data_IF_993578479061
#
_entry.id   IF_993578479061
#
_cell.length_a   1.000
_cell.length_b   1.000
_cell.length_c   1.000
_cell.angle_alpha   90.00
_cell.angle_beta   90.00
_cell.angle_gamma   90.00
#
_symmetry.space_group_name_H-M   'P 1'
#
loop_
_entity.id
_entity.type
_entity.pdbx_description
1 polymer ?
#
# COMPACT_ATOMS: atom_id res chain seq x y z
N UNK A 1 1.39 -1.55 -19.58
CA UNK A 1 1.42 -2.76 -20.05
C UNK A 1 3.09 -3.46 -19.88
N UNK A 2 4.23 -2.38 -20.34
CA UNK A 2 5.68 -2.94 -20.21
C UNK A 2 6.00 -3.06 -18.43
N UNK A 3 5.90 -1.88 -18.12
CA UNK A 3 6.16 -1.46 -16.52
C UNK A 3 5.61 -2.76 -15.62
N UNK A 4 4.36 -2.97 -16.11
CA UNK A 4 3.56 -4.15 -14.94
C UNK A 4 4.79 -5.80 -15.55
N UNK A 5 5.26 -5.93 -16.90
CA UNK A 5 6.32 -6.97 -16.97
C UNK A 5 6.90 -6.82 -16.01
N UNK A 6 7.95 -5.79 -15.32
CA UNK A 6 8.69 -5.71 -14.87
C UNK A 6 9.05 -5.63 -13.31
N UNK A 7 7.87 -6.25 -12.92
CA UNK A 7 7.46 -7.01 -11.84
C UNK A 7 7.84 -8.49 -11.72
N UNK A 8 8.69 -8.88 -10.48
CA UNK A 8 8.80 -10.05 -10.18
C UNK A 8 7.79 -10.74 -9.70
N UNK A 9 6.90 -10.21 -8.68
CA UNK A 9 5.57 -11.06 -8.58
C UNK A 9 4.16 -11.64 -9.32
N UNK A 10 4.43 -10.70 -10.84
CA UNK A 10 3.20 -10.71 -11.61
C UNK A 10 4.03 -12.11 -12.55
N UNK A 11 2.83 -12.67 -12.62
CA UNK A 11 3.08 -14.35 -13.90
C UNK A 11 3.07 -13.96 -15.17
N UNK A 12 4.40 -14.58 -15.97
CA UNK A 12 4.55 -13.88 -17.18
C UNK A 12 3.27 -14.68 -18.02
N UNK A 13 2.89 -15.97 -17.65
CA UNK A 13 2.31 -17.51 -18.11
C UNK A 13 1.52 -17.91 -16.92
N UNK A 14 0.29 -18.30 -17.28
CA UNK A 14 -0.44 -19.22 -16.13
C UNK A 14 -0.81 -20.61 -16.66
N UNK A 15 -1.12 -21.84 -16.00
CA UNK A 15 -0.84 -21.77 -14.88
C UNK A 15 0.92 -21.65 -14.20
N UNK A 16 1.55 -20.43 -13.19
CA UNK A 16 3.23 -20.85 -13.27
C UNK A 16 3.93 -21.87 -13.27
N UNK A 17 2.66 -22.96 -12.51
CA UNK A 17 3.14 -24.55 -12.61
C UNK A 17 2.87 -25.13 -13.83
N UNK A 18 3.97 -25.03 -14.95
CA UNK A 18 3.93 -25.70 -16.14
C UNK A 18 3.20 -27.56 -15.77
N UNK A 19 3.33 -28.16 -14.75
CA UNK A 19 2.70 -29.32 -14.61
C UNK A 19 1.02 -29.35 -13.59
N UNK A 20 1.06 -27.93 -13.93
CA UNK A 20 -0.25 -28.12 -12.75
C UNK A 20 -1.71 -28.75 -14.02
N UNK A 21 -2.67 -29.45 -13.20
CA UNK A 21 -3.76 -30.23 -14.49
C UNK A 21 -4.86 -28.83 -14.39
N UNK A 22 -4.41 -27.17 -14.02
CA UNK A 22 -5.45 -26.34 -13.95
C UNK A 22 -5.45 -25.48 -15.08
N UNK A 23 -6.52 -25.64 -15.98
CA UNK A 23 -6.46 -24.97 -17.26
C UNK A 23 -7.10 -23.85 -17.06
N UNK A 24 -6.34 -22.59 -17.14
CA UNK A 24 -6.72 -21.20 -17.09
C UNK A 24 -7.43 -21.29 -18.33
N UNK A 25 -8.48 -20.39 -17.70
CA UNK A 25 -9.37 -19.44 -18.82
C UNK A 25 -8.65 -18.76 -19.67
N UNK A 26 -9.33 -19.58 -21.19
CA UNK A 26 -8.36 -18.53 -22.70
C UNK A 26 -8.67 -16.95 -22.56
N UNK A 27 -9.96 -16.34 -21.42
CA UNK A 27 -9.65 -14.97 -21.55
C UNK A 27 -9.67 -14.53 -20.25
N UNK A 28 -9.18 -13.98 -19.21
CA UNK A 28 -8.56 -13.24 -17.86
C UNK A 28 -8.43 -12.16 -17.60
N UNK A 29 -9.21 -11.35 -17.07
CA UNK A 29 -9.20 -10.03 -16.45
C UNK A 29 -9.48 -9.77 -15.07
N UNK A 30 -7.50 -9.67 -14.73
CA UNK A 30 -7.23 -9.76 -13.20
C UNK A 30 -6.45 -8.31 -12.38
N UNK A 31 -7.42 -8.15 -11.49
CA UNK A 31 -7.61 -7.02 -10.60
C UNK A 31 -6.48 -7.29 -9.46
N UNK A 32 -5.68 -6.29 -9.29
CA UNK A 32 -4.28 -6.39 -8.15
C UNK A 32 -3.96 -5.09 -8.19
N UNK A 33 -3.72 -4.35 -6.87
CA UNK A 33 -2.59 -3.10 -6.45
C UNK A 33 -1.38 -3.50 -6.37
N UNK A 34 -0.57 -2.78 -7.17
CA UNK A 34 0.71 -2.66 -6.79
C UNK A 34 1.13 -1.92 -6.33
N UNK A 35 2.10 -2.11 -4.60
CA UNK A 35 2.79 -1.68 -3.96
C UNK A 35 3.93 -1.77 -3.36
N UNK A 36 4.69 -0.47 -3.01
CA UNK A 36 5.76 -1.23 -2.51
C UNK A 36 5.88 -1.68 -0.88
N UNK A 37 6.77 -2.61 -0.80
CA UNK A 37 6.79 -2.68 0.30
C UNK A 37 7.75 -1.79 1.97
N UNK A 38 7.51 -1.91 2.69
CA UNK A 38 8.10 -0.76 3.35
C UNK A 38 9.70 -1.01 3.48
N UNK A 39 10.32 -2.15 4.18
CA UNK A 39 11.44 -2.15 4.08
C UNK A 39 12.11 -1.80 2.68
N UNK A 40 11.37 -2.50 1.50
CA UNK A 40 12.13 -1.54 0.33
C UNK A 40 11.96 -0.61 0.13
N UNK A 41 10.93 0.20 0.55
CA UNK A 41 10.95 1.80 -0.07
C UNK A 41 11.73 2.37 1.03
N UNK A 42 11.47 2.28 2.02
CA UNK A 42 13.02 2.64 3.21
C UNK A 42 14.60 2.61 2.18
N UNK A 43 14.72 1.49 2.31
CA UNK A 43 16.09 0.95 1.19
C UNK A 43 16.05 1.76 -0.05
N UNK A 44 15.27 2.17 -0.87
CA UNK A 44 15.43 2.64 -2.19
C UNK A 44 14.91 4.33 -1.92
N UNK A 45 14.52 4.58 -0.53
CA UNK A 45 14.89 6.06 -0.27
C UNK A 45 16.04 6.48 0.31
N UNK A 46 16.71 5.48 0.66
CA UNK A 46 18.61 5.56 1.04
C UNK A 46 18.96 5.69 0.01
N UNK A 47 19.29 4.81 -1.02
CA UNK A 47 19.45 4.70 -2.19
C UNK A 47 19.75 6.03 -2.65
N UNK A 48 18.47 6.34 -2.82
CA UNK A 48 18.25 7.82 -3.60
C UNK A 48 18.57 9.17 -2.92
N UNK A 49 18.68 8.94 -1.89
CA UNK A 49 19.40 10.13 -0.63
C UNK A 49 20.87 10.37 -0.86
N UNK A 50 21.36 8.70 -1.00
CA UNK A 50 22.97 8.54 -1.16
C UNK A 50 23.48 8.76 -2.07
N UNK A 51 22.73 9.15 -3.86
CA UNK A 51 23.03 8.90 -5.11
C UNK A 51 23.07 11.15 -4.82
N UNK A 52 22.50 11.89 -3.89
CA UNK A 52 21.81 13.00 -3.79
C UNK A 52 20.53 13.58 -4.63
N UNK A 53 19.44 12.28 -4.50
CA UNK A 53 18.02 12.92 -4.98
C UNK A 53 17.54 12.84 -3.98
N UNK A 54 16.21 13.54 -4.37
CA UNK A 54 15.14 13.59 -3.49
C UNK A 54 14.47 12.59 -3.06
N UNK A 55 14.27 12.01 -1.80
CA UNK A 55 13.54 10.72 -1.51
C UNK A 55 11.74 10.86 -1.94
N UNK A 56 11.58 10.03 -2.05
CA UNK A 56 9.81 9.68 -2.56
C UNK A 56 9.13 9.82 -0.63
N UNK A 57 7.71 10.40 -1.14
CA UNK A 57 7.19 11.01 0.37
C UNK A 57 6.23 9.50 1.04
N UNK A 58 5.72 9.03 0.06
CA UNK A 58 5.09 8.01 0.72
C UNK A 58 5.37 6.64 -0.70
N UNK A 59 4.85 5.61 -0.13
CA UNK A 59 4.92 4.09 -0.95
C UNK A 59 3.77 4.47 -1.50
N UNK A 60 2.48 5.05 -1.11
CA UNK A 60 0.98 4.76 -2.99
C UNK A 60 1.76 5.89 -4.00
N UNK A 61 2.07 7.02 -3.62
CA UNK A 61 2.79 8.05 -4.39
C UNK A 61 3.86 7.36 -5.30
N UNK A 62 4.95 7.11 -4.78
CA UNK A 62 5.72 6.45 -5.39
C UNK A 62 5.80 5.01 -6.23
N UNK A 63 4.73 3.89 -5.81
CA UNK A 63 4.56 3.33 -6.57
C UNK A 63 3.38 3.31 -7.91
N UNK A 64 2.70 4.92 -7.68
CA UNK A 64 2.16 5.27 -8.89
C UNK A 64 2.67 5.76 -9.86
N UNK A 65 3.54 6.42 -9.18
CA UNK A 65 4.83 7.53 -10.27
C UNK A 65 5.89 6.37 -11.01
N UNK A 66 6.09 5.11 -10.19
CA UNK A 66 6.81 3.86 -10.70
C UNK A 66 6.56 3.23 -11.81
N UNK A 67 5.03 3.13 -11.84
CA UNK A 67 4.59 2.31 -12.68
C UNK A 67 4.07 3.17 -13.90
N UNK A 68 4.26 4.58 -14.00
CA UNK A 68 3.72 5.70 -15.25
C UNK A 68 5.26 5.76 -15.70
N UNK A 69 6.05 5.84 -15.78
CA UNK A 69 7.34 5.89 -16.14
C UNK A 69 7.43 5.52 -18.02
N UNK A 70 7.63 5.97 -18.63
CA UNK A 70 8.04 5.93 -20.25
C UNK A 70 9.16 4.46 -20.42
N UNK A 71 10.27 4.65 -19.57
CA UNK A 71 10.92 3.51 -19.72
C UNK A 71 10.94 3.16 -18.77
N UNK A 72 10.41 1.01 -18.86
CA UNK A 72 10.14 0.64 -18.65
C UNK A 72 11.48 -0.14 -17.61
N UNK A 73 12.72 0.12 -18.06
CA UNK A 73 13.82 0.14 -17.52
C UNK A 73 13.71 0.81 -15.77
N UNK A 74 13.63 2.08 -15.97
CA UNK A 74 13.23 3.07 -14.83
C UNK A 74 12.60 1.82 -13.70
N UNK A 75 10.95 1.57 -14.60
CA UNK A 75 10.17 0.83 -13.46
C UNK A 75 10.76 -0.70 -12.86
N UNK A 76 11.87 -1.50 -13.59
CA UNK A 76 12.31 -2.83 -13.25
C UNK A 76 13.18 -2.06 -12.33
N UNK A 77 13.68 -1.06 -11.55
CA UNK A 77 14.57 -0.63 -10.77
C UNK A 77 13.88 -0.66 -9.26
N UNK A 78 12.93 -0.78 -9.44
CA UNK A 78 11.79 0.14 -8.52
C UNK A 78 11.15 -1.68 -7.94
N UNK A 79 11.49 -1.59 -6.01
CA UNK A 79 11.25 -2.71 -5.37
C UNK A 79 9.67 -3.33 -5.03
N UNK A 80 9.02 -2.83 -6.40
CA UNK A 80 7.43 -2.95 -6.51
C UNK A 80 7.30 -4.67 -6.13
N UNK A 81 5.89 -4.97 -5.64
CA UNK A 81 5.50 -5.70 -5.34
C UNK A 81 4.17 -5.87 -5.95
N UNK A 82 3.48 -6.60 -6.13
CA UNK A 82 1.45 -6.64 -6.30
C UNK A 82 0.86 -7.79 -5.40
N UNK A 83 -0.20 -7.36 -5.35
CA UNK A 83 -1.73 -8.28 -4.51
C UNK A 83 -2.68 -8.10 -5.68
N UNK A 84 -3.20 -9.28 -5.92
CA UNK A 84 -4.30 -9.70 -7.15
C UNK A 84 -4.88 -10.26 -6.02
N UNK A 85 -6.71 -9.71 -6.53
CA UNK A 85 -7.61 -9.20 -5.58
C UNK A 85 -9.10 -9.61 -6.18
N UNK A 86 -9.53 -9.80 -7.36
CA UNK A 86 -10.21 -9.88 -7.77
C UNK A 86 -10.21 -10.31 -9.39
N UNK A 87 -11.17 -11.07 -10.26
CA UNK A 87 -11.63 -11.45 -11.45
C UNK A 87 -12.46 -11.08 -12.08
N UNK A 88 -12.38 -9.74 -13.16
CA UNK A 88 -13.64 -9.16 -13.29
C UNK A 88 -13.97 -9.01 -14.99
N UNK A 89 -13.40 -10.16 -15.41
CA UNK A 89 -13.93 -10.44 -16.87
C UNK A 89 -13.42 -12.06 -17.04
N UNK A 90 -13.65 -12.87 -18.13
CA UNK A 90 -13.32 -14.23 -18.03
C UNK A 90 -14.06 -14.61 -19.19
N UNK A 91 -13.48 -15.58 -20.18
CA UNK A 91 -14.57 -16.50 -21.28
C UNK A 91 -13.40 -18.03 -21.23
N UNK A 92 -14.81 -18.50 -22.06
CA UNK A 92 -14.56 -20.13 -21.77
C UNK A 92 -14.54 -20.95 -20.57
N UNK A 93 -14.79 -20.40 -19.75
CA UNK A 93 -14.63 -21.08 -18.21
C UNK A 93 -15.80 -20.75 -17.18
N UNK A 94 -16.17 -21.55 -16.18
CA UNK A 94 -17.02 -21.19 -15.02
C UNK A 94 -16.06 -21.35 -13.74
N UNK A 95 -16.22 -19.63 -13.18
CA UNK A 95 -15.28 -19.44 -12.10
C UNK A 95 -16.06 -19.93 -11.10
N UNK A 96 -15.51 -20.09 -9.97
CA UNK A 96 -16.02 -20.69 -8.62
C UNK A 96 -16.92 -19.31 -7.84
N UNK A 97 -18.20 -19.91 -7.61
CA UNK A 97 -19.23 -18.95 -7.02
C UNK A 97 -19.10 -17.88 -6.06
N UNK A 98 -17.56 -18.81 -5.30
CA UNK A 98 -17.33 -17.85 -3.74
C UNK A 98 -16.06 -16.74 -4.06
N UNK A 99 -16.14 -15.67 -3.38
CA UNK A 99 -14.74 -14.45 -3.44
C UNK A 99 -13.67 -15.50 -2.74
N UNK A 100 -13.50 -16.35 -1.63
CA UNK A 100 -12.21 -16.82 -1.02
C UNK A 100 -11.56 -18.15 -2.41
N UNK A 101 -12.94 -18.61 -2.99
CA UNK A 101 -12.46 -19.66 -3.70
C UNK A 101 -11.92 -18.99 -5.00
N UNK A 102 -12.59 -17.91 -5.77
CA UNK A 102 -11.74 -17.32 -6.54
C UNK A 102 -10.56 -16.50 -6.03
N UNK A 103 -9.87 -16.33 -5.36
CA UNK A 103 -8.49 -15.67 -4.23
C UNK A 103 -7.88 -17.38 -4.60
N UNK A 104 -8.26 -18.04 -3.36
CA UNK A 104 -7.47 -19.46 -4.19
C UNK A 104 -7.21 -20.14 -5.65
N UNK A 105 -8.15 -19.85 -6.18
CA UNK A 105 -8.03 -20.00 -7.74
C UNK A 105 -7.13 -19.23 -8.58
N UNK A 106 -7.24 -17.71 -8.30
CA UNK A 106 -5.56 -16.86 -8.65
C UNK A 106 -4.61 -17.14 -8.23
N UNK A 107 -4.39 -17.91 -6.70
CA UNK A 107 -2.88 -18.39 -5.91
C UNK A 107 -2.57 -19.56 -6.52
N UNK A 108 -3.82 -20.82 -7.24
CA UNK A 108 -3.24 -21.66 -8.07
C UNK A 108 -2.93 -21.21 -9.43
N UNK A 109 -3.29 -20.21 -10.33
CA UNK A 109 -2.64 -20.11 -11.32
C UNK A 109 -1.27 -19.29 -11.45
N UNK A 110 -1.18 -19.07 -9.97
CA UNK A 110 0.26 -18.16 -9.69
C UNK A 110 0.23 -16.71 -9.61
N UNK A 111 -0.76 -16.48 -9.54
CA UNK A 111 -0.97 -14.65 -8.59
C UNK A 111 -0.79 -15.04 -7.77
N UNK A 112 0.15 -13.82 -7.29
CA UNK A 112 0.43 -13.40 -5.51
C UNK A 112 -0.90 -12.78 -5.30
N UNK A 113 -1.64 -13.55 -3.95
CA UNK A 113 -2.70 -13.32 -3.65
C UNK A 113 -2.32 -12.99 -1.72
N UNK A 114 -2.95 -11.80 -1.27
CA UNK A 114 -2.54 -11.40 0.16
C UNK A 114 -2.89 -12.52 1.34
N UNK A 115 -2.23 -13.08 1.43
CA UNK A 115 -1.95 -13.74 2.86
C UNK A 115 -3.07 -13.80 4.14
N UNK A 116 -3.52 -12.29 4.05
CA UNK A 116 -3.87 -11.63 5.05
C UNK A 116 -5.74 -12.07 4.83
N UNK A 117 -5.82 -12.36 4.02
CA UNK A 117 -7.31 -12.55 3.56
C UNK A 117 -8.66 -13.27 4.76
N UNK A 118 -9.14 -12.90 5.24
CA UNK A 118 -9.97 -13.86 6.02
C UNK A 118 -11.33 -14.24 5.57
N UNK A 119 -11.99 -15.26 5.86
CA UNK A 119 -13.46 -15.77 5.91
C UNK A 119 -14.21 -15.04 6.99
N UNK A 120 -15.06 -14.24 6.92
CA UNK A 120 -16.01 -14.31 7.88
C UNK A 120 -17.47 -14.39 7.69
N UNK A 121 -17.73 -15.26 8.93
CA UNK A 121 -19.19 -15.57 8.74
C UNK A 121 -20.32 -14.94 8.82
N UNK A 122 -19.60 -13.78 9.56
CA UNK A 122 -21.57 -13.20 9.69
C UNK A 122 -20.10 -11.79 10.14
N UNK A 123 -21.36 -10.40 10.87
CA UNK A 123 -20.83 -9.36 10.55
C UNK A 123 -20.17 -8.74 11.95
N UNK A 124 -20.40 -9.63 12.87
CA UNK A 124 -19.61 -9.70 14.38
C UNK A 124 -18.26 -10.01 13.53
N UNK A 125 -17.89 -11.20 13.27
CA UNK A 125 -16.65 -11.55 12.87
C UNK A 125 -15.63 -10.71 11.98
N UNK A 126 -16.50 -9.87 11.12
CA UNK A 126 -16.03 -8.79 10.29
C UNK A 126 -15.29 -7.36 10.82
N UNK A 127 -16.52 -7.09 11.98
CA UNK A 127 -15.84 -6.35 13.35
C UNK A 127 -14.52 -6.74 14.08
N UNK A 128 -14.90 -7.84 14.49
CA UNK A 128 -13.48 -8.66 15.10
C UNK A 128 -12.40 -8.29 14.16
N UNK A 129 -12.56 -8.69 13.09
CA UNK A 129 -11.46 -9.09 11.90
C UNK A 129 -10.64 -7.23 11.94
N UNK A 130 -11.94 -6.17 11.72
CA UNK A 130 -11.35 -5.05 11.69
C UNK A 130 -10.31 -4.46 12.51
N UNK A 131 -11.21 -4.45 13.92
CA UNK A 131 -10.35 -4.35 15.53
C UNK A 131 -9.17 -4.98 15.38
N UNK A 132 -8.58 -6.59 14.98
CA UNK A 132 -7.47 -6.56 15.36
C UNK A 132 -6.93 -6.31 13.65
N UNK A 133 -7.46 -6.23 12.38
CA UNK A 133 -6.62 -5.04 11.52
C UNK A 133 -5.54 -3.74 11.78
N UNK A 134 -6.89 -3.34 12.42
CA UNK A 134 -6.57 -1.58 13.40
C UNK A 134 -5.46 -1.72 14.09
N UNK A 135 -5.16 -2.76 14.88
CA UNK A 135 -4.09 -2.95 15.58
C UNK A 135 -3.08 -3.54 14.89
N UNK A 136 -3.06 -4.38 14.31
CA UNK A 136 -2.00 -5.28 13.17
C UNK A 136 -1.29 -3.73 12.17
N UNK A 137 -1.76 -3.05 11.39
CA UNK A 137 -1.84 -2.28 10.34
C UNK A 137 -0.53 -1.75 10.47
N UNK A 138 0.32 -1.64 11.97
CA UNK A 138 1.78 -0.87 11.54
C UNK A 138 2.60 -2.14 12.22
N UNK A 139 2.48 -3.52 12.00
CA UNK A 139 3.02 -4.79 12.04
C UNK A 139 3.15 -5.26 10.76
N UNK A 140 2.83 -4.73 9.91
CA UNK A 140 2.88 -5.08 8.88
C UNK A 140 3.82 -4.70 7.40
N UNK A 141 4.53 -5.10 6.47
CA UNK A 141 5.55 -4.66 5.93
C UNK A 141 5.06 -3.84 4.84
N UNK A 142 3.54 -3.60 4.61
CA UNK A 142 3.07 -2.59 3.60
C UNK A 142 2.12 -1.56 4.27
N UNK A 143 2.06 -0.11 3.81
CA UNK A 143 0.55 0.42 4.17
C UNK A 143 -0.72 -0.30 3.98
N UNK A 144 -1.81 -0.05 4.67
CA UNK A 144 -2.96 -0.32 4.65
C UNK A 144 -3.78 0.74 5.08
N UNK A 145 -4.85 1.13 4.36
CA UNK A 145 -6.21 2.24 5.34
C UNK A 145 -7.07 2.12 5.22
N UNK A 146 -7.33 0.11 5.46
CA UNK A 146 -8.70 0.02 5.93
C UNK A 146 -8.54 -1.36 5.90
N UNK A 147 -9.40 -1.84 5.41
CA UNK A 147 -10.06 -3.78 5.15
C UNK A 147 -11.54 -3.13 3.59
N UNK A 148 -11.42 -4.25 3.35
CA UNK A 148 -12.03 -4.20 1.84
C UNK A 148 -13.19 -5.39 2.60
N UNK A 149 -14.19 -5.32 2.51
CA UNK A 149 -15.21 -6.38 3.19
C UNK A 149 -15.95 -6.79 2.03
N UNK A 150 -16.07 -7.83 1.28
CA UNK A 150 -16.50 -8.35 -0.04
C UNK A 150 -18.18 -9.31 0.70
N UNK A 151 -18.64 -9.12 -0.16
CA UNK A 151 -20.14 -10.78 0.00
C UNK A 151 -19.34 -11.45 -0.46
N UNK A 152 -19.13 -12.62 0.19
CA UNK A 152 -18.17 -13.97 -0.39
C UNK A 152 -19.31 -14.68 -0.98
N UNK A 153 -20.80 -14.82 -1.59
CA UNK A 153 -21.22 -15.28 -2.38
C UNK A 153 -21.66 -14.26 -3.50
N UNK A 154 -20.97 -14.53 -4.72
CA UNK A 154 -20.79 -14.02 -6.05
C UNK A 154 -21.80 -13.28 -7.14
N UNK A 155 -22.11 -14.64 -7.24
CA UNK A 155 -24.02 -14.53 -7.72
C UNK A 155 -24.74 -13.69 -7.21
N UNK A 156 -25.12 -13.49 -6.05
CA UNK A 156 -25.40 -12.40 -4.55
C UNK A 156 -24.63 -11.04 -5.08
N UNK A 157 -23.49 -10.91 -5.02
CA UNK A 157 -23.01 -9.43 -4.98
C UNK A 157 -22.77 -9.06 -6.57
N UNK A 158 -23.01 -9.89 -7.11
CA UNK A 158 -23.23 -9.12 -8.75
C UNK A 158 -24.43 -8.53 -9.19
N UNK A 159 -25.44 -9.53 -8.57
CA UNK A 159 -26.83 -9.07 -8.99
C UNK A 159 -27.05 -7.57 -7.72
N UNK A 160 -26.57 -7.23 -6.74
CA UNK A 160 -26.81 -6.07 -6.20
C UNK A 160 -26.28 -4.72 -7.31
N UNK A 161 -25.67 -5.02 -7.85
CA UNK A 161 -25.12 -4.36 -9.05
C UNK A 161 -24.34 -2.68 -8.29
N UNK A 162 -24.49 -1.41 -8.94
CA UNK A 162 -23.69 -0.58 -8.48
C UNK A 162 -24.23 0.72 -8.14
N UNK A 163 -23.82 1.46 -7.29
CA UNK A 163 -24.05 2.64 -7.39
C UNK A 163 -23.02 3.81 -7.82
N UNK A 164 -23.02 4.46 -8.65
CA UNK A 164 -22.22 4.87 -9.49
C UNK A 164 -20.99 4.02 -10.23
N UNK A 165 -19.67 4.33 -9.37
CA UNK A 165 -18.85 3.25 -9.67
C UNK A 165 -18.21 2.30 -8.47
N UNK A 166 -19.13 2.66 -7.76
CA UNK A 166 -18.82 1.91 -6.34
C UNK A 166 -20.31 0.66 -6.25
N UNK A 167 -19.21 -0.79 -6.14
CA UNK A 167 -20.35 -2.06 -6.24
C UNK A 167 -20.59 -2.00 -5.06
N UNK A 168 -22.39 -2.33 -4.63
CA UNK A 168 -23.25 -2.74 -3.23
C UNK A 168 -22.74 -3.78 -2.53
N UNK A 169 -22.29 -4.77 -3.32
CA UNK A 169 -21.84 -6.10 -2.91
C UNK A 169 -20.28 -6.03 -1.96
N UNK A 170 -19.86 -4.98 -1.91
CA UNK A 170 -18.33 -4.36 -1.38
C UNK A 170 -18.38 -3.29 -0.71
N UNK A 171 -17.30 -2.88 0.56
CA UNK A 171 -17.56 -1.87 1.11
C UNK A 171 -15.82 -1.80 1.40
N UNK A 172 -14.62 -0.19 1.66
CA UNK A 172 -13.96 -0.05 2.00
C UNK A 172 -14.14 0.21 3.40
N UNK A 173 -14.04 -0.16 4.53
CA UNK A 173 -13.86 0.55 5.94
C UNK A 173 -12.58 0.66 5.92
N UNK A 174 -12.67 1.35 6.48
CA UNK A 174 -11.09 2.80 6.79
C UNK A 174 -10.71 2.38 8.10
N UNK A 175 -9.57 2.51 7.80
CA UNK A 175 -8.97 2.99 9.06
C UNK A 175 -9.48 4.62 10.02
N UNK A 176 -9.60 4.65 11.04
CA UNK A 176 -9.25 6.31 11.48
C UNK A 176 -8.24 6.87 11.16
N UNK A 177 -7.33 7.79 10.49
CA UNK A 177 -6.18 8.21 10.04
C UNK A 177 -5.37 9.01 11.63
N UNK A 178 -4.64 8.44 11.41
CA UNK A 178 -3.80 9.03 12.98
C UNK A 178 -2.81 10.10 12.86
N UNK A 179 -3.45 11.00 12.79
CA UNK A 179 -2.72 12.53 12.94
C UNK A 179 -3.22 13.43 14.31
N UNK A 180 -1.88 13.85 14.84
CA UNK A 180 -1.89 14.70 16.19
C UNK A 180 -1.28 15.63 15.98
N UNK A 181 -1.62 16.97 16.36
CA UNK A 181 -1.28 18.67 16.35
C UNK A 181 -0.38 17.91 17.25
N UNK A 182 0.83 18.85 17.13
CA UNK A 182 2.33 18.96 18.53
C UNK A 182 2.73 20.46 18.13
N UNK A 183 3.46 20.86 18.91
CA UNK A 183 4.67 21.83 18.56
C UNK A 183 5.78 21.42 18.10
N UNK A 184 6.29 22.34 17.12
CA UNK A 184 7.50 22.66 16.77
C UNK A 184 8.66 22.92 17.41
N UNK A 185 9.38 22.19 17.86
CA UNK A 185 10.12 22.75 19.24
C UNK A 185 11.71 23.46 18.83
N UNK A 186 12.18 22.46 17.56
CA UNK A 186 13.76 23.16 16.96
C UNK A 186 13.74 22.18 15.48
N UNK A 187 14.04 22.81 14.37
CA UNK A 187 14.63 21.88 13.47
C UNK A 187 16.17 21.70 13.78
N UNK A 188 16.79 20.32 13.49
CA UNK A 188 17.89 19.85 13.63
C UNK A 188 18.40 19.53 12.34
N UNK A 189 19.73 19.41 11.48
CA UNK A 189 20.27 18.70 10.59
C UNK A 189 20.95 17.61 10.23
N UNK A 190 20.56 16.88 10.03
CA UNK A 190 20.93 15.18 9.73
C UNK A 190 21.67 15.54 8.70
N UNK A 191 22.95 14.69 8.94
CA UNK A 191 24.35 14.50 7.59
C UNK A 191 24.34 13.31 7.38
N UNK A 192 23.96 13.11 6.22
CA UNK A 192 23.63 11.77 5.58
C UNK A 192 24.76 11.41 5.22
N UNK A 193 25.32 9.50 4.88
CA UNK A 193 26.72 8.90 5.05
C UNK A 193 27.33 9.70 3.38
N UNK A 194 26.21 10.45 2.47
CA UNK A 194 27.11 10.80 1.19
C UNK A 194 27.11 12.21 1.52
N UNK A 195 26.66 13.31 2.69
CA UNK A 195 26.86 14.56 2.80
C UNK A 195 25.97 14.97 2.83
N UNK A 196 24.48 14.44 2.16
CA UNK A 196 23.51 15.33 2.32
C UNK A 196 22.85 15.79 4.04
N UNK A 197 22.53 17.12 3.53
CA UNK A 197 22.20 17.74 4.38
C UNK A 197 19.81 17.88 4.56
N UNK A 198 20.20 16.78 5.73
CA UNK A 198 18.43 16.52 5.80
C UNK A 198 17.41 17.26 7.11
N UNK A 199 16.71 18.01 7.18
CA UNK A 199 16.24 18.90 8.29
C UNK A 199 15.33 17.87 9.07
N UNK A 200 15.30 17.85 9.93
CA UNK A 200 14.33 17.12 11.19
C UNK A 200 13.95 18.10 11.96
N UNK A 201 12.27 18.17 12.02
CA UNK A 201 12.05 18.53 12.90
C UNK A 201 11.77 18.19 14.05
N UNK A 202 12.34 18.63 15.36
CA UNK A 202 11.63 18.31 16.91
C UNK A 202 10.69 18.73 17.26
N UNK A 203 10.01 17.68 17.91
CA UNK A 203 8.30 17.84 17.88
C UNK A 203 8.50 18.28 19.82
N UNK A 204 7.66 18.71 20.46
CA UNK A 204 6.93 17.91 21.42
C UNK A 204 6.44 16.95 21.62
N UNK A 205 6.86 15.81 22.55
CA UNK A 205 6.02 14.42 23.03
C UNK A 205 4.95 14.63 22.19
N UNK A 206 4.56 13.31 21.32
CA UNK A 206 3.01 13.67 20.92
C UNK A 206 2.66 11.55 20.47
N UNK A 207 1.64 11.36 21.06
CA UNK A 207 1.24 9.97 21.04
C UNK A 207 0.93 10.10 19.60
N UNK A 208 1.45 9.14 18.75
CA UNK A 208 0.53 8.95 17.46
C UNK A 208 0.54 7.71 16.64
N UNK A 209 -0.62 6.70 17.18
CA UNK A 209 -0.81 5.29 16.94
C UNK A 209 -0.07 4.14 17.85
N UNK A 210 -0.18 4.17 19.25
CA UNK A 210 0.77 3.92 20.21
C UNK A 210 2.01 4.20 20.39
N UNK A 211 2.93 4.99 19.84
CA UNK A 211 4.53 5.59 19.49
C UNK A 211 4.51 6.87 19.86
N UNK A 212 5.45 7.43 20.89
CA UNK A 212 5.82 8.63 21.03
C UNK A 212 6.36 9.31 20.14
N UNK A 213 6.37 9.83 19.25
CA UNK A 213 6.78 10.84 18.01
C UNK A 213 7.49 12.00 18.98
N UNK A 214 8.15 11.98 18.65
CA UNK A 214 9.32 13.53 19.13
C UNK A 214 10.35 14.04 18.02
N UNK A 215 9.97 12.94 17.17
CA UNK A 215 11.20 13.46 15.68
C UNK A 215 10.62 13.32 14.64
N UNK A 216 10.39 14.18 13.69
CA UNK A 216 10.08 13.82 12.39
C UNK A 216 10.61 14.59 11.19
N UNK A 217 10.41 13.52 9.84
CA UNK A 217 11.11 14.30 8.91
C UNK A 217 10.39 15.59 7.99
N UNK A 218 11.29 16.98 8.30
CA UNK A 218 10.76 17.98 7.04
C UNK A 218 11.33 17.72 5.83
N UNK A 219 11.76 16.48 5.31
CA UNK A 219 12.02 16.21 3.72
C UNK A 219 13.28 17.06 3.52
N UNK A 220 13.24 18.43 2.78
CA UNK A 220 14.00 19.42 2.23
C UNK A 220 13.54 20.17 2.82
N UNK A 221 14.75 21.80 2.34
CA UNK A 221 14.37 22.77 2.56
C UNK A 221 13.11 23.80 1.58
N UNK A 222 13.17 22.90 0.29
CA UNK A 222 12.17 23.87 -0.35
C UNK A 222 10.55 23.80 0.27
N UNK A 223 10.53 22.08 0.99
CA UNK A 223 9.07 21.80 1.38
C UNK A 223 9.29 22.93 2.65
N UNK A 224 10.09 23.04 3.59
CA UNK A 224 10.12 24.15 4.88
C UNK A 224 9.80 25.29 4.27
N UNK A 225 10.02 26.14 2.99
CA UNK A 225 9.84 26.96 2.16
C UNK A 225 8.64 27.00 1.86
N UNK A 226 8.38 25.82 0.88
CA UNK A 226 6.76 26.10 0.23
C UNK A 226 5.53 25.88 1.68
N UNK A 227 5.66 25.41 2.62
CA UNK A 227 4.98 24.94 4.10
C UNK A 227 5.07 26.40 4.66
N UNK A 228 6.07 27.20 4.57
CA UNK A 228 6.27 28.49 5.60
C UNK A 228 6.40 27.74 6.99
N UNK A 229 7.43 26.49 7.44
CA UNK A 229 7.42 26.02 8.25
C UNK A 229 8.24 26.96 9.34
N UNK A 230 7.95 27.21 10.54
CA UNK A 230 8.88 27.88 11.41
C UNK A 230 8.52 27.25 13.24
N UNK A 231 9.87 27.38 13.54
CA UNK A 231 9.99 27.11 15.03
C UNK A 231 9.20 28.08 15.79
N UNK A 232 8.66 26.88 16.71
CA UNK A 232 7.15 27.14 17.32
C UNK A 232 6.14 27.19 16.99
N UNK A 233 5.74 26.92 15.86
CA UNK A 233 4.20 26.19 14.98
C UNK A 233 3.99 25.33 15.65
N UNK A 234 2.02 25.10 15.31
CA UNK A 234 1.59 23.99 15.76
C UNK A 234 1.78 23.17 14.46
N UNK A 235 2.20 22.14 14.35
CA UNK A 235 2.12 21.20 13.07
C UNK A 235 1.58 19.89 13.12
N UNK A 236 0.72 19.78 12.07
CA UNK A 236 0.21 18.33 11.90
C UNK A 236 1.13 17.25 11.71
N UNK A 237 1.32 16.47 12.88
CA UNK A 237 2.41 15.42 12.37
C UNK A 237 1.51 13.85 12.14
N UNK A 238 2.09 13.67 10.78
CA UNK A 238 1.39 11.75 10.38
C UNK A 238 2.19 11.55 10.61
N UNK A 239 1.57 9.75 10.95
CA UNK A 239 2.61 8.80 10.62
C UNK A 239 1.46 7.64 10.22
N UNK A 240 2.19 7.29 9.23
CA UNK A 240 1.66 5.73 8.55
C UNK A 240 2.66 4.66 8.66
N UNK A 241 2.07 3.50 9.68
CA UNK A 241 2.56 2.60 9.77
C UNK A 241 3.77 2.42 10.77
N UNK A 242 5.17 2.18 10.51
CA UNK A 242 6.32 2.16 10.98
C UNK A 242 7.13 3.18 10.64
N UNK A 243 6.72 3.57 9.55
CA UNK A 243 7.68 5.17 8.62
C UNK A 243 7.72 6.21 9.28
N UNK A 244 9.27 6.33 8.78
CA UNK A 244 9.47 7.91 9.71
C UNK A 244 8.17 8.87 9.83
N UNK A 245 7.90 9.43 10.68
CA UNK A 245 6.84 10.65 11.23
C UNK A 245 7.32 12.05 10.13
N UNK A 246 6.29 12.41 9.31
CA UNK A 246 6.34 13.92 9.07
C UNK A 246 5.47 14.94 9.23
N UNK A 247 5.84 16.06 8.90
CA UNK A 247 4.86 17.25 9.47
C UNK A 247 4.32 17.30 7.48
N UNK A 248 2.75 17.26 8.21
CA UNK A 248 1.67 17.92 6.69
C UNK A 248 1.72 19.65 7.04
#
# INVERSE_FOLDING_TARGET
TQNLRTLYSLPKRIPLDPKSKRKPPPYLVVRGEAFFPLDKFEAFNQSRVDAGESPYMNPRNAAAGSLRQLDSSITAQRPLTLYCYDLVAWEGAKLPDKQRDRLAFLEELGFPVSPDNLYCKNIDAVAKAYDDWNDKRNQINYEVDGIVVKINDRPMADSLGFVGKDPRGAIAMKFPAQEKTTTLLDVQVSVGRTGVLAPVAILEPVEIGGVIVKNATLHNYQEIERKDIRIGDRVNVKRAGEVIPYVV
#
